data_IF_500835184257
#
_entry.id   IF_500835184257
#
_cell.length_a   1.000
_cell.length_b   1.000
_cell.length_c   1.000
_cell.angle_alpha   90.00
_cell.angle_beta   90.00
_cell.angle_gamma   90.00
#
_symmetry.space_group_name_H-M   'P 1'
#
loop_
_entity.id
_entity.type
_entity.pdbx_description
1 polymer ?
#
# COMPACT_ATOMS: atom_id res chain seq x y z
N UNK A 1 -6.36 -23.12 -12.77
CA UNK A 1 -6.21 -24.44 -11.87
C UNK A 1 -7.70 -24.54 -10.77
N UNK A 2 -8.47 -25.38 -10.73
CA UNK A 2 -9.83 -25.55 -9.78
C UNK A 2 -9.29 -25.31 -8.29
N UNK A 3 -9.78 -24.55 -7.30
CA UNK A 3 -9.35 -25.11 -6.06
C UNK A 3 -9.27 -26.55 -5.25
N UNK A 4 -10.19 -27.22 -5.91
CA UNK A 4 -10.51 -28.65 -5.64
C UNK A 4 -9.05 -29.35 -6.26
N UNK A 5 -7.90 -29.08 -7.18
CA UNK A 5 -7.03 -29.74 -6.95
C UNK A 5 -6.01 -29.71 -6.46
N UNK A 6 -5.83 -28.48 -5.63
CA UNK A 6 -4.68 -28.55 -4.44
C UNK A 6 -5.33 -29.43 -2.98
N UNK A 7 -3.68 -29.82 -2.60
CA UNK A 7 -4.41 -30.08 -1.18
C UNK A 7 -4.72 -29.32 -0.37
N UNK A 8 -5.98 -29.53 -0.40
CA UNK A 8 -6.76 -28.40 0.62
C UNK A 8 -7.85 -29.10 1.05
N UNK A 9 -8.39 -29.53 2.33
CA UNK A 9 -9.40 -30.38 3.22
C UNK A 9 -10.57 -29.92 2.79
N UNK A 10 -11.76 -30.67 3.73
CA UNK A 10 -12.78 -30.73 3.04
C UNK A 10 -13.27 -29.18 3.95
N UNK A 11 -12.67 -29.02 4.97
CA UNK A 11 -13.48 -27.63 5.21
C UNK A 11 -13.45 -26.37 4.71
N UNK A 12 -11.83 -26.28 4.31
CA UNK A 12 -11.77 -24.87 3.47
C UNK A 12 -12.49 -25.33 2.09
N UNK A 13 -12.56 -25.99 1.18
CA UNK A 13 -13.08 -26.60 0.14
C UNK A 13 -14.58 -26.17 0.02
N UNK A 14 -15.44 -26.29 1.06
CA UNK A 14 -16.84 -26.23 1.62
C UNK A 14 -17.22 -24.67 1.71
N UNK A 15 -15.41 -23.97 2.68
CA UNK A 15 -15.83 -22.45 2.83
C UNK A 15 -15.84 -22.03 1.23
N UNK A 16 -15.06 -22.51 0.20
CA UNK A 16 -14.57 -21.71 -1.26
C UNK A 16 -15.89 -22.04 -1.93
N UNK A 17 -16.76 -23.21 -2.03
CA UNK A 17 -18.09 -23.38 -2.57
C UNK A 17 -19.16 -22.43 -2.29
N UNK A 18 -19.26 -22.11 -0.53
CA UNK A 18 -20.31 -21.66 -0.07
C UNK A 18 -19.89 -19.99 -0.62
N UNK A 19 -19.10 -19.64 -0.55
CA UNK A 19 -18.15 -18.25 -1.04
C UNK A 19 -17.93 -17.95 -2.26
N UNK A 20 -18.53 -19.25 -3.37
CA UNK A 20 -18.58 -18.84 -4.78
C UNK A 20 -17.31 -18.89 -5.50
N UNK A 21 -15.70 -19.29 -4.48
CA UNK A 21 -14.83 -19.34 -5.42
C UNK A 21 -14.30 -20.70 -6.01
N UNK A 22 -14.26 -20.57 -7.59
CA UNK A 22 -14.08 -22.06 -8.25
C UNK A 22 -12.55 -22.32 -8.39
N UNK A 23 -12.25 -21.07 -9.15
CA UNK A 23 -10.94 -21.19 -9.63
C UNK A 23 -10.33 -20.16 -9.06
N UNK A 24 -8.95 -21.24 -9.27
CA UNK A 24 -7.53 -19.96 -8.31
C UNK A 24 -7.05 -18.60 -9.80
N UNK A 25 -6.82 -17.62 -9.08
CA UNK A 25 -5.46 -17.00 -9.69
C UNK A 25 -4.54 -16.94 -9.67
N UNK A 26 -3.60 -16.36 -10.20
CA UNK A 26 -1.89 -17.13 -11.20
C UNK A 26 -1.29 -16.83 -9.72
N UNK A 27 -1.96 -15.95 -8.72
CA UNK A 27 -0.54 -15.87 -7.29
C UNK A 27 -1.06 -16.67 -6.67
N UNK A 28 -2.53 -17.42 -6.50
CA UNK A 28 -3.23 -18.44 -5.77
C UNK A 28 -2.52 -20.16 -6.46
N UNK A 29 -2.49 -20.31 -7.28
CA UNK A 29 -2.13 -21.10 -7.90
C UNK A 29 -0.63 -21.49 -7.33
N UNK A 30 0.24 -20.12 -7.37
CA UNK A 30 1.61 -20.45 -7.38
C UNK A 30 1.96 -20.78 -5.68
N UNK A 31 1.16 -20.08 -4.83
CA UNK A 31 1.31 -19.47 -3.17
C UNK A 31 1.32 -20.59 -2.50
N UNK A 32 0.00 -20.84 -3.12
CA UNK A 32 -0.90 -22.14 -1.84
C UNK A 32 0.18 -23.23 -1.94
N UNK A 33 0.22 -23.86 -3.10
CA UNK A 33 1.43 -24.99 -2.86
C UNK A 33 2.71 -25.05 -2.02
N UNK A 34 3.33 -23.77 -2.07
CA UNK A 34 4.66 -23.25 -1.69
C UNK A 34 4.19 -23.10 0.25
N UNK A 35 3.47 -22.98 0.07
CA UNK A 35 3.08 -22.48 1.51
C UNK A 35 2.48 -23.47 2.57
N UNK A 36 1.62 -24.65 1.81
CA UNK A 36 1.29 -26.19 2.09
C UNK A 36 2.74 -26.84 2.38
N UNK A 37 3.70 -26.63 1.60
CA UNK A 37 4.75 -26.91 1.82
C UNK A 37 5.62 -26.51 3.00
N UNK A 38 5.45 -25.76 3.54
CA UNK A 38 5.97 -24.96 4.80
C UNK A 38 7.41 -24.15 4.49
N UNK A 39 7.55 -23.92 3.20
CA UNK A 39 8.15 -23.04 2.94
C UNK A 39 8.26 -21.57 3.10
N UNK A 40 9.12 -21.18 3.41
CA UNK A 40 9.12 -19.10 3.69
C UNK A 40 8.90 -18.75 2.24
N UNK A 41 7.98 -17.39 1.97
CA UNK A 41 7.72 -16.97 0.71
C UNK A 41 7.92 -15.66 0.61
N UNK A 42 8.89 -15.12 -0.27
CA UNK A 42 8.01 -13.97 -0.84
C UNK A 42 7.19 -13.82 -1.99
N UNK A 43 6.52 -13.20 -2.36
CA UNK A 43 5.47 -12.89 -3.35
C UNK A 43 5.29 -11.03 -3.76
N UNK A 44 5.42 -11.25 -4.91
CA UNK A 44 5.13 -10.00 -5.59
C UNK A 44 4.01 -9.78 -6.79
N UNK A 45 3.46 -9.33 -6.08
CA UNK A 45 1.66 -9.14 -6.67
C UNK A 45 1.05 -8.06 -6.44
N UNK A 46 0.18 -7.25 -7.25
CA UNK A 46 -0.19 -6.33 -7.04
C UNK A 46 -1.77 -6.48 -6.02
N UNK A 47 -2.04 -5.58 -5.96
CA UNK A 47 -3.68 -5.53 -5.23
C UNK A 47 -4.80 -5.93 -6.15
N UNK A 48 -5.74 -6.46 -5.34
CA UNK A 48 -6.48 -7.24 -6.29
C UNK A 48 -6.27 -8.86 -6.67
N UNK A 49 -5.34 -9.48 -7.04
CA UNK A 49 -4.55 -10.11 -7.56
C UNK A 49 -5.21 -11.58 -6.73
N UNK A 50 -6.07 -11.05 -5.27
CA UNK A 50 -6.55 -12.64 -4.57
C UNK A 50 -5.04 -13.24 -3.57
N UNK A 51 -4.53 -12.09 -2.76
CA UNK A 51 -3.19 -12.58 -2.25
C UNK A 51 -3.89 -12.77 -0.97
N UNK A 52 -4.72 -12.27 -0.73
CA UNK A 52 -5.67 -12.58 0.56
C UNK A 52 -5.88 -14.25 1.08
N UNK A 53 -6.47 -14.34 -0.11
CA UNK A 53 -6.88 -15.88 -0.23
C UNK A 53 -5.87 -16.56 -0.43
N UNK A 54 -4.85 -16.42 -1.20
CA UNK A 54 -3.44 -17.06 -1.52
C UNK A 54 -2.90 -17.26 0.11
N UNK A 55 -3.07 -16.37 1.12
CA UNK A 55 -1.94 -17.14 2.34
C UNK A 55 -2.92 -17.60 3.28
N UNK A 56 -4.13 -16.71 3.27
CA UNK A 56 -5.45 -17.65 4.37
C UNK A 56 -5.32 -19.14 4.19
N UNK A 57 -6.19 -19.15 2.99
CA UNK A 57 -6.86 -20.37 2.75
C UNK A 57 -5.54 -21.76 3.42
N UNK A 58 -4.28 -21.80 2.77
CA UNK A 58 -3.46 -22.60 3.37
C UNK A 58 -3.06 -22.58 4.73
N UNK A 59 -3.01 -21.46 5.48
CA UNK A 59 -2.61 -21.21 6.74
C UNK A 59 -3.68 -21.88 7.53
N UNK A 60 -4.95 -21.32 7.16
CA UNK A 60 -6.16 -22.19 7.49
C UNK A 60 -6.50 -23.64 7.31
N UNK A 61 -5.82 -24.43 6.35
CA UNK A 61 -5.74 -25.78 6.22
C UNK A 61 -4.68 -26.35 7.00
N UNK A 62 -3.58 -26.19 7.04
CA UNK A 62 -2.60 -26.25 8.37
C UNK A 62 -2.97 -26.51 9.72
N UNK A 63 -3.43 -25.31 10.14
CA UNK A 63 -3.88 -25.02 11.39
C UNK A 63 -5.36 -26.15 11.50
N UNK A 64 -5.99 -26.77 11.04
CA UNK A 64 -7.06 -27.40 11.21
C UNK A 64 -6.43 -28.58 11.07
N UNK A 65 -5.78 -28.86 10.35
CA UNK A 65 -4.96 -30.33 10.90
C UNK A 65 -4.45 -30.81 11.94
N UNK A 66 -4.24 -29.62 12.78
CA UNK A 66 -3.97 -29.79 14.27
C UNK A 66 -2.19 -29.49 14.86
N UNK A 67 -1.70 -30.04 15.70
CA UNK A 67 -0.58 -29.55 16.08
C UNK A 67 -0.27 -28.79 16.37
N UNK A 68 -1.37 -27.56 16.73
CA UNK A 68 -0.82 -26.55 16.94
C UNK A 68 -1.56 -25.98 18.43
N UNK A 69 -0.67 -25.26 19.81
CA UNK A 69 -1.57 -25.26 20.65
C UNK A 69 -3.21 -24.14 20.49
N UNK A 70 -4.28 -24.95 21.41
CA UNK A 70 -5.12 -24.61 21.10
C UNK A 70 -5.51 -23.07 21.67
N UNK A 71 -4.97 -22.68 22.91
CA UNK A 71 -5.17 -21.86 24.01
C UNK A 71 -3.91 -20.43 23.65
N UNK A 72 -3.36 -20.68 22.26
CA UNK A 72 -2.21 -19.80 21.90
C UNK A 72 -2.39 -18.99 20.91
N UNK A 73 -1.64 -17.98 20.82
CA UNK A 73 -1.49 -17.59 18.87
C UNK A 73 -0.89 -18.24 18.14
N UNK A 74 -1.33 -18.65 17.51
CA UNK A 74 -0.29 -19.51 16.22
C UNK A 74 0.34 -18.74 15.08
N UNK A 75 -1.15 -17.83 14.40
CA UNK A 75 -0.64 -17.05 13.30
C UNK A 75 -0.78 -15.39 13.68
N UNK A 76 0.25 -14.60 13.05
CA UNK A 76 0.04 -13.10 12.85
C UNK A 76 0.47 -12.64 12.06
N UNK A 77 -0.67 -11.94 11.17
CA UNK A 77 -0.71 -11.26 10.31
C UNK A 77 -0.56 -9.93 10.06
N UNK A 78 0.11 -9.12 9.92
CA UNK A 78 0.93 -7.76 9.71
C UNK A 78 0.43 -7.12 8.48
N UNK A 79 -0.51 -5.65 8.59
CA UNK A 79 -1.33 -5.12 7.32
C UNK A 79 -1.10 -3.22 8.27
N UNK A 80 -0.28 -2.61 6.55
CA UNK A 80 -0.12 -1.71 7.23
C UNK A 80 -1.80 -0.38 7.40
N UNK A 81 -3.01 -1.03 7.49
CA UNK A 81 -3.65 -0.07 7.48
C UNK A 81 -5.22 -0.77 8.08
N UNK A 82 -5.39 0.12 9.15
CA UNK A 82 -6.56 -0.38 9.89
C UNK A 82 -7.94 -0.91 8.86
N UNK A 83 -7.86 -0.76 7.59
CA UNK A 83 -8.97 -0.90 6.94
C UNK A 83 -8.65 -2.38 6.68
N UNK A 84 -7.57 -2.52 5.64
CA UNK A 84 -6.89 -4.03 5.85
C UNK A 84 -6.86 -4.96 6.69
N UNK A 85 -6.58 -4.60 7.52
CA UNK A 85 -6.75 -5.81 8.81
C UNK A 85 -8.23 -5.73 8.87
N UNK A 86 -9.06 -4.96 9.02
CA UNK A 86 -10.39 -5.60 9.18
C UNK A 86 -11.47 -6.67 8.02
N UNK A 87 -10.73 -5.86 6.62
CA UNK A 87 -11.00 -6.71 5.37
C UNK A 87 -10.03 -8.25 5.51
N UNK A 88 -8.83 -8.20 6.12
CA UNK A 88 -8.33 -10.00 6.30
C UNK A 88 -8.97 -10.61 7.77
N UNK A 89 -9.62 -10.07 7.91
CA UNK A 89 -10.44 -10.32 9.48
C UNK A 89 -11.80 -10.93 8.96
N UNK A 90 -12.53 -10.10 8.24
CA UNK A 90 -13.81 -10.65 7.81
C UNK A 90 -13.52 -11.54 6.15
N UNK A 91 -12.47 -11.53 5.60
CA UNK A 91 -12.37 -12.77 4.72
C UNK A 91 -12.22 -14.25 5.73
N UNK A 92 -11.32 -13.60 6.91
CA UNK A 92 -11.08 -14.63 7.77
C UNK A 92 -12.20 -15.54 7.83
N UNK A 93 -12.93 -14.90 8.94
CA UNK A 93 -14.36 -15.44 9.47
C UNK A 93 -14.99 -15.98 8.15
N UNK A 94 -15.07 -15.70 6.62
CA UNK A 94 -15.54 -16.16 6.01
C UNK A 94 -15.00 -17.95 5.59
N UNK A 95 -13.71 -17.76 5.30
CA UNK A 95 -12.78 -18.88 4.85
C UNK A 95 -12.73 -19.97 6.08
N UNK A 96 -12.92 -19.24 7.43
CA UNK A 96 -12.80 -20.25 8.37
C UNK A 96 -14.53 -20.93 9.19
N UNK A 97 -15.63 -20.85 8.52
CA UNK A 97 -16.97 -20.44 8.44
C UNK A 97 -17.06 -22.09 8.92
N UNK A 98 -16.81 -23.70 8.33
CA UNK A 98 -16.90 -24.55 8.67
C UNK A 98 -15.60 -25.03 10.06
N UNK A 99 -14.48 -24.00 10.33
CA UNK A 99 -13.81 -24.79 11.30
C UNK A 99 -13.56 -23.80 12.38
N UNK A 100 -13.49 -24.45 13.77
CA UNK A 100 -13.09 -23.82 14.87
C UNK A 100 -11.58 -23.18 14.87
N UNK A 101 -12.03 -21.91 14.16
CA UNK A 101 -11.38 -21.03 14.27
C UNK A 101 -11.27 -19.34 14.54
N UNK A 102 -10.42 -18.68 15.13
CA UNK A 102 -10.49 -17.55 15.77
C UNK A 102 -9.95 -16.61 15.51
N UNK A 103 -10.24 -15.46 15.06
CA UNK A 103 -8.98 -14.08 14.64
C UNK A 103 -9.81 -12.77 15.32
N UNK A 104 -8.56 -12.25 15.52
CA UNK A 104 -9.08 -11.14 15.93
C UNK A 104 -8.01 -9.39 15.53
N UNK A 105 -8.90 -8.69 15.21
CA UNK A 105 -8.10 -7.28 14.80
C UNK A 105 -7.87 -6.83 15.58
N UNK A 106 -6.20 -5.84 15.43
CA UNK A 106 -5.72 -4.97 16.35
C UNK A 106 -5.23 -4.35 15.76
N UNK A 107 -5.82 -2.85 15.69
CA UNK A 107 -5.60 -1.51 15.07
C UNK A 107 -5.96 -0.72 16.15
N UNK A 108 -5.58 0.78 15.92
CA UNK A 108 -5.73 1.82 17.13
C UNK A 108 -7.13 2.36 17.21
N UNK A 109 -7.85 2.55 18.14
CA UNK A 109 -9.38 2.73 18.54
C UNK A 109 -10.00 1.68 18.98
N UNK A 110 -9.67 0.50 18.75
CA UNK A 110 -10.17 -1.09 19.87
C UNK A 110 -9.61 -1.23 20.30
N UNK A 111 -10.20 -0.54 22.19
CA UNK A 111 -9.32 -1.03 23.24
C UNK A 111 -9.85 -2.14 24.08
N UNK A 112 -10.71 -3.38 23.71
CA UNK A 112 -11.31 -3.72 24.22
C UNK A 112 -10.91 -5.27 23.21
N UNK A 113 -9.80 -5.86 23.60
CA UNK A 113 -9.60 -6.70 22.68
C UNK A 113 -9.16 -8.15 23.79
N UNK A 114 -9.85 -8.88 24.25
CA UNK A 114 -9.40 -10.25 24.61
C UNK A 114 -8.65 -11.20 23.75
N UNK A 115 -7.15 -11.12 23.70
CA UNK A 115 -6.55 -12.03 23.20
C UNK A 115 -6.26 -13.80 23.85
N UNK A 116 -7.14 -14.00 25.02
CA UNK A 116 -7.13 -14.95 25.22
C UNK A 116 -7.79 -15.80 24.72
N UNK A 117 -8.48 -15.69 24.31
CA UNK A 117 -9.40 -16.69 23.13
C UNK A 117 -9.17 -16.39 22.06
N UNK A 118 -8.11 -16.05 21.52
CA UNK A 118 -7.78 -15.45 19.80
C UNK A 118 -6.48 -16.62 19.74
N UNK A 119 -6.96 -17.50 18.45
CA UNK A 119 -5.66 -17.90 17.96
C UNK A 119 -4.53 -17.14 16.87
N UNK A 120 -5.50 -16.52 16.44
CA UNK A 120 -4.93 -15.79 14.97
C UNK A 120 -5.25 -13.99 15.63
N UNK A 121 -3.97 -13.37 15.17
CA UNK A 121 -3.86 -11.87 15.30
C UNK A 121 -4.15 -11.09 13.67
N UNK A 122 -4.56 -10.42 13.41
CA UNK A 122 -4.38 -9.63 12.57
C UNK A 122 -3.97 -8.22 12.78
N UNK A 123 -2.93 -7.39 12.75
CA UNK A 123 -2.75 -6.54 13.26
C UNK A 123 -1.88 -5.26 12.27
N UNK A 124 -1.95 -3.87 12.77
CA UNK A 124 -1.03 -2.76 12.69
C UNK A 124 0.04 -3.05 13.21
N UNK A 125 1.31 -2.64 13.08
CA UNK A 125 2.45 -2.60 13.52
C UNK A 125 2.47 -2.25 15.07
N UNK A 126 2.31 -0.65 14.82
CA UNK A 126 2.30 0.01 16.25
C UNK A 126 1.50 -0.47 17.19
N UNK A 127 -0.13 -0.98 16.90
CA UNK A 127 -0.97 -1.23 18.02
C UNK A 127 -0.65 -2.54 18.66
N UNK A 128 0.54 -3.61 17.58
CA UNK A 128 0.36 -4.53 18.30
C UNK A 128 1.45 -5.00 19.29
N UNK A 129 2.31 -3.69 18.49
CA UNK A 129 3.68 -3.51 19.88
C UNK A 129 2.90 -2.60 21.45
N UNK A 130 2.01 -1.92 21.12
CA UNK A 130 1.66 -1.13 22.19
C UNK A 130 1.05 -2.29 23.10
N UNK A 131 0.25 -3.23 22.62
CA UNK A 131 -0.07 -4.58 23.26
C UNK A 131 1.16 -5.50 24.10
N UNK A 132 2.13 -5.87 23.27
CA UNK A 132 3.25 -6.76 23.51
C UNK A 132 3.65 -5.98 24.74
N UNK A 133 4.09 -4.52 24.69
CA UNK A 133 4.66 -3.66 25.91
C UNK A 133 4.13 -3.85 26.95
N UNK A 134 2.64 -3.98 27.27
CA UNK A 134 1.86 -4.11 28.04
C UNK A 134 2.12 -5.60 28.82
N UNK A 135 2.77 -6.23 27.89
CA UNK A 135 2.99 -7.95 28.47
C UNK A 135 2.03 -9.07 29.00
N UNK A 136 0.54 -9.00 28.13
CA UNK A 136 -0.55 -9.79 28.41
C UNK A 136 -0.66 -10.72 27.26
N UNK A 137 0.15 -10.29 25.59
CA UNK A 137 0.32 -11.19 24.64
C UNK A 137 1.85 -11.89 24.52
N UNK A 138 1.15 -12.86 24.41
CA UNK A 138 2.36 -14.10 24.43
C UNK A 138 2.11 -14.62 22.38
N UNK A 139 3.13 -14.21 22.33
CA UNK A 139 3.58 -15.21 20.54
C UNK A 139 4.52 -15.65 20.44
N UNK A 140 4.95 -16.55 21.64
CA UNK A 140 6.19 -17.58 21.78
C UNK A 140 5.47 -18.60 20.85
N UNK A 141 4.17 -19.23 20.73
CA UNK A 141 3.37 -20.46 20.12
C UNK A 141 3.57 -20.45 18.62
N UNK A 142 3.68 -18.94 17.92
CA UNK A 142 3.69 -18.22 16.67
C UNK A 142 4.00 -19.03 15.34
N UNK A 143 3.27 -19.70 14.89
CA UNK A 143 4.28 -20.92 13.82
C UNK A 143 4.03 -20.52 12.38
N UNK A 144 2.83 -18.85 12.02
CA UNK A 144 2.92 -18.18 10.93
C UNK A 144 3.21 -16.91 10.77
N UNK A 145 3.53 -16.40 10.42
CA UNK A 145 4.19 -14.94 10.53
C UNK A 145 4.24 -14.07 8.84
N UNK A 146 3.18 -13.49 9.09
CA UNK A 146 2.52 -12.89 7.44
C UNK A 146 2.70 -11.50 7.54
N UNK A 147 3.58 -10.68 6.36
CA UNK A 147 3.33 -9.55 6.07
C UNK A 147 2.44 -9.30 4.92
N UNK A 148 1.50 -8.36 4.96
CA UNK A 148 0.52 -8.05 3.64
C UNK A 148 1.03 -6.63 3.08
N UNK A 149 1.18 -6.01 1.88
CA UNK A 149 1.69 -5.24 1.67
C UNK A 149 2.74 -4.52 2.31
N UNK A 150 3.92 -5.40 2.39
CA UNK A 150 5.26 -5.06 3.25
C UNK A 150 5.83 -3.70 2.82
N UNK A 151 6.41 -3.45 1.46
CA UNK A 151 6.37 -2.36 1.22
C UNK A 151 6.02 -1.20 1.92
N UNK A 152 4.71 -0.96 1.24
CA UNK A 152 3.76 0.14 2.39
C UNK A 152 3.96 0.24 3.54
N UNK A 153 4.01 -0.66 4.40
CA UNK A 153 4.05 -0.96 5.85
C UNK A 153 6.25 0.03 5.53
N UNK A 154 6.55 -0.50 4.73
CA UNK A 154 8.17 0.36 4.93
C UNK A 154 8.21 2.00 4.89
N UNK A 155 6.98 2.48 3.54
CA UNK A 155 6.45 3.55 3.37
C UNK A 155 5.82 4.60 4.29
N UNK A 156 5.49 3.63 5.40
CA UNK A 156 4.90 4.61 6.34
C UNK A 156 5.37 4.51 7.61
N UNK A 157 6.87 3.28 7.76
CA UNK A 157 8.19 4.04 8.60
C UNK A 157 8.08 2.79 9.52
N UNK A 158 6.96 2.17 9.62
CA UNK A 158 6.95 0.36 10.07
C UNK A 158 8.25 -0.39 10.53
N UNK A 159 9.03 0.10 9.75
CA UNK A 159 10.29 -1.09 9.87
C UNK A 159 10.50 -1.78 10.77
N UNK A 160 11.03 -0.33 11.89
CA UNK A 160 11.27 -0.89 13.37
C UNK A 160 10.66 -1.05 14.14
N UNK A 161 8.89 -1.13 13.81
CA UNK A 161 8.06 -1.44 14.69
C UNK A 161 8.45 -3.08 14.15
N UNK A 162 8.09 -3.40 12.82
CA UNK A 162 7.80 -4.71 12.36
C UNK A 162 9.35 -5.58 13.15
N UNK A 163 10.43 -5.50 13.22
CA UNK A 163 11.93 -5.39 13.42
C UNK A 163 11.52 -5.90 15.33
N UNK A 164 10.92 -5.18 15.84
CA UNK A 164 10.65 -5.19 17.45
C UNK A 164 9.86 -6.04 17.26
N UNK A 165 8.39 -6.36 16.65
CA UNK A 165 7.59 -7.85 16.96
C UNK A 165 8.12 -8.76 16.53
N UNK A 166 8.98 -8.80 15.39
CA UNK A 166 10.12 -10.69 15.10
C UNK A 166 10.79 -10.51 16.02
N UNK A 167 10.95 -10.04 17.33
CA UNK A 167 11.95 -10.21 18.19
C UNK A 167 11.03 -10.93 19.24
N UNK A 168 9.56 -10.94 19.61
CA UNK A 168 8.70 -11.57 20.23
C UNK A 168 8.08 -12.83 19.73
N UNK A 169 8.72 -13.65 18.34
CA UNK A 169 8.60 -14.33 17.75
C UNK A 169 9.52 -15.48 18.18
N UNK A 170 8.93 -16.60 17.85
CA UNK A 170 9.60 -18.20 18.00
C UNK A 170 10.77 -17.86 16.05
N UNK A 171 12.05 -18.28 16.36
CA UNK A 171 13.07 -18.24 15.14
C UNK A 171 12.38 -19.48 14.49
N UNK A 172 11.82 -20.84 14.81
CA UNK A 172 11.49 -21.68 14.22
C UNK A 172 9.50 -21.15 13.62
N UNK A 173 9.45 -20.73 12.28
CA UNK A 173 8.19 -20.28 12.12
C UNK A 173 8.18 -20.11 10.63
N UNK A 174 7.05 -20.34 9.78
CA UNK A 174 7.07 -20.49 8.68
C UNK A 174 6.24 -18.79 8.12
N UNK A 175 7.64 -17.66 7.67
CA UNK A 175 7.52 -15.89 7.29
C UNK A 175 7.03 -16.07 5.86
N UNK A 176 5.71 -15.33 5.61
CA UNK A 176 5.51 -15.06 4.36
C UNK A 176 5.03 -13.76 3.72
N UNK A 177 5.79 -13.18 3.03
CA UNK A 177 5.63 -12.00 2.57
C UNK A 177 4.99 -11.25 1.09
N UNK A 178 3.92 -10.50 1.04
CA UNK A 178 3.38 -10.17 0.20
C UNK A 178 3.97 -8.81 0.07
N UNK A 179 3.87 -8.34 -1.41
CA UNK A 179 4.55 -6.69 -1.73
C UNK A 179 4.57 -6.70 -2.87
N UNK A 180 3.95 -5.06 -3.25
CA UNK A 180 3.11 -4.91 -4.65
C UNK A 180 4.66 -4.69 -5.40
N UNK A 181 5.60 -4.22 -4.74
CA UNK A 181 7.10 -3.83 -5.37
C UNK A 181 8.28 -4.20 -4.55
N UNK A 182 9.84 -4.45 -4.51
CA UNK A 182 10.31 -5.13 -4.10
C UNK A 182 12.13 -3.89 -4.09
N UNK A 183 11.50 -2.69 -3.86
CA UNK A 183 13.19 -1.99 -3.40
C UNK A 183 13.86 -2.50 -2.50
N UNK A 184 15.13 -1.83 -2.59
CA UNK A 184 16.30 -2.35 -1.56
C UNK A 184 16.12 -2.77 -0.19
N UNK A 185 14.81 -1.38 -0.04
CA UNK A 185 14.75 -2.13 1.69
C UNK A 185 13.84 -2.76 1.78
N UNK A 186 13.04 -3.46 1.09
CA UNK A 186 12.12 -4.90 1.22
C UNK A 186 13.09 -5.85 0.77
N UNK A 187 14.11 -5.59 0.12
CA UNK A 187 15.01 -7.13 -0.08
C UNK A 187 15.92 -6.99 1.59
N UNK A 188 16.44 -5.68 1.90
CA UNK A 188 17.00 -6.01 3.19
C UNK A 188 16.32 -6.57 4.30
N UNK A 189 14.34 -6.31 5.00
CA UNK A 189 13.81 -6.96 5.29
C UNK A 189 13.96 -8.14 4.83
N UNK A 190 13.06 -8.99 3.69
CA UNK A 190 13.43 -10.31 3.32
C UNK A 190 14.61 -10.64 3.99
N UNK A 191 15.73 -10.47 3.35
CA UNK A 191 16.90 -11.28 3.55
C UNK A 191 17.01 -11.46 5.48
N UNK A 192 16.35 -10.96 6.44
CA UNK A 192 16.33 -10.58 7.76
C UNK A 192 15.38 -11.53 8.52
N UNK A 193 14.36 -11.53 8.08
CA UNK A 193 13.68 -12.07 8.41
C UNK A 193 12.64 -13.27 7.88
N UNK A 194 13.26 -13.86 6.56
CA UNK A 194 12.52 -15.04 5.81
C UNK A 194 14.20 -15.60 5.44
N UNK A 195 14.06 -17.20 5.85
CA UNK A 195 14.83 -18.41 5.86
C UNK A 195 14.64 -18.99 4.21
N UNK A 196 15.76 -19.13 3.76
CA UNK A 196 15.83 -19.09 2.14
C UNK A 196 14.06 -19.37 1.67
N UNK A 197 13.54 -18.24 1.49
CA UNK A 197 12.32 -18.47 0.63
C UNK A 197 12.25 -18.36 -0.73
N UNK A 198 10.92 -19.12 -1.04
CA UNK A 198 10.56 -19.36 -2.77
C UNK A 198 10.29 -18.11 -3.14
N UNK A 199 10.46 -17.76 -4.40
CA UNK A 199 10.34 -16.40 -5.01
C UNK A 199 9.36 -16.77 -5.80
N UNK A 200 7.75 -15.52 -5.23
CA UNK A 200 6.96 -15.75 -6.68
C UNK A 200 7.23 -13.86 -7.25
N UNK A 201 7.12 -13.82 -8.42
CA UNK A 201 6.98 -12.67 -9.27
C UNK A 201 6.23 -12.44 -10.23
N UNK A 202 4.91 -12.19 -10.18
CA UNK A 202 3.69 -11.99 -10.67
C UNK A 202 4.21 -11.18 -11.37
N UNK A 203 4.68 -10.84 -13.13
CA UNK A 203 4.36 -9.47 -13.91
C UNK A 203 3.69 -8.39 -13.48
N UNK A 204 3.75 -7.37 -13.21
CA UNK A 204 2.96 -6.07 -12.97
C UNK A 204 1.99 -6.56 -13.99
N UNK A 205 1.00 -6.54 -13.78
CA UNK A 205 0.11 -6.74 -14.74
C UNK A 205 -0.53 -4.90 -14.99
N UNK A 206 0.15 -4.95 -16.55
CA UNK A 206 -0.75 -3.60 -16.53
C UNK A 206 -2.01 -2.93 -16.35
N UNK A 207 -2.40 -1.91 -16.04
CA UNK A 207 -3.79 -1.62 -16.10
C UNK A 207 -4.79 -2.18 -16.48
N UNK A 208 -5.57 -2.88 -16.39
CA UNK A 208 -6.62 -3.79 -17.06
C UNK A 208 -6.77 -2.86 -18.51
N UNK A 209 -7.20 -3.46 -20.10
CA UNK A 209 -6.98 -3.03 -21.11
C UNK A 209 -8.47 -2.47 -21.27
N UNK A 210 -9.28 -2.98 -20.59
CA UNK A 210 -10.28 -2.10 -19.93
C UNK A 210 -10.57 -0.87 -19.71
N UNK A 211 -9.82 -0.18 -18.84
CA UNK A 211 -9.16 1.10 -18.45
C UNK A 211 -8.81 2.13 -19.40
N UNK A 212 -10.04 3.22 -19.40
CA UNK A 212 -10.07 4.01 -20.41
C UNK A 212 -9.33 5.42 -19.66
N UNK A 213 -8.14 5.64 -19.82
CA UNK A 213 -7.00 6.47 -19.28
C UNK A 213 -6.84 7.89 -19.96
N UNK A 214 -6.94 9.05 -19.86
CA UNK A 214 -7.08 10.25 -19.88
C UNK A 214 -6.19 11.24 -19.49
N UNK A 215 -5.67 12.15 -19.79
CA UNK A 215 -4.90 13.52 -18.52
C UNK A 215 -5.44 14.62 -19.09
N UNK A 216 -5.56 15.88 -18.34
CA UNK A 216 -5.70 17.25 -18.47
C UNK A 216 -4.72 17.89 -18.10
N UNK A 217 -3.24 18.66 -19.16
CA UNK A 217 -2.54 18.85 -18.85
C UNK A 217 -2.87 20.48 -18.25
N UNK A 218 -2.76 21.15 -17.09
CA UNK A 218 -3.72 22.35 -17.02
C UNK A 218 -2.47 23.09 -15.81
N UNK A 219 -3.07 24.15 -15.55
CA UNK A 219 -2.59 25.17 -14.39
C UNK A 219 -3.41 24.55 -13.37
N UNK A 220 -2.42 24.64 -11.58
CA UNK A 220 -3.28 24.07 -10.72
C UNK A 220 -4.72 24.83 -10.29
N UNK A 221 -4.74 25.76 -10.55
CA UNK A 221 -5.59 27.10 -10.59
C UNK A 221 -7.19 26.67 -11.75
N UNK A 222 -6.45 25.81 -12.58
CA UNK A 222 -8.11 25.68 -13.37
C UNK A 222 -8.02 23.69 -13.10
N UNK A 223 -7.47 23.35 -11.75
CA UNK A 223 -8.48 22.23 -11.35
C UNK A 223 -9.81 21.38 -11.33
N UNK A 224 -9.75 22.45 -10.02
CA UNK A 224 -11.09 23.20 -9.43
C UNK A 224 -12.14 22.78 -11.07
N UNK A 225 -11.92 24.20 -11.33
CA UNK A 225 -12.50 24.27 -12.89
C UNK A 225 -13.13 23.23 -13.95
N UNK A 226 -12.21 22.05 -14.51
CA UNK A 226 -12.30 20.95 -14.56
C UNK A 226 -13.01 20.39 -13.95
N UNK A 227 -13.24 19.91 -12.85
CA UNK A 227 -14.15 19.17 -11.92
C UNK A 227 -15.16 19.79 -12.11
N UNK A 228 -15.45 20.85 -11.76
CA UNK A 228 -17.13 21.49 -12.41
C UNK A 228 -17.79 21.26 -13.49
N UNK A 229 -16.86 21.98 -14.61
CA UNK A 229 -17.23 21.75 -15.91
C UNK A 229 -17.48 19.79 -16.24
N UNK A 230 -16.59 18.76 -15.44
CA UNK A 230 -17.05 17.46 -15.67
C UNK A 230 -18.28 16.90 -15.47
N UNK A 231 -18.97 17.47 -13.72
CA UNK A 231 -19.82 17.63 -13.01
C UNK A 231 -21.14 18.42 -13.28
N UNK A 232 -21.15 18.79 -14.44
CA UNK A 232 -22.50 19.80 -14.89
C UNK A 232 -23.65 19.14 -14.96
N UNK A 233 -23.48 18.39 -16.25
CA UNK A 233 -24.35 17.74 -16.91
C UNK A 233 -24.69 16.76 -16.09
N UNK A 234 -23.96 15.47 -15.68
CA UNK A 234 -24.07 14.15 -15.11
C UNK A 234 -23.11 13.91 -13.84
N UNK A 235 -23.32 13.73 -12.40
CA UNK A 235 -22.47 13.24 -12.12
C UNK A 235 -22.32 11.68 -12.04
N UNK A 236 -21.31 10.80 -12.04
CA UNK A 236 -21.53 9.23 -12.52
C UNK A 236 -21.51 8.74 -10.76
N UNK A 237 -21.94 7.72 -10.70
CA UNK A 237 -22.12 7.03 -9.40
C UNK A 237 -20.90 6.62 -9.00
N UNK A 238 -20.52 6.80 -7.88
CA UNK A 238 -18.89 5.60 -7.35
C UNK A 238 -17.94 6.76 -7.99
N UNK A 239 -17.73 7.69 -7.79
CA UNK A 239 -16.57 8.38 -7.94
C UNK A 239 -15.57 8.63 -6.81
N UNK A 240 -14.58 8.32 -7.39
CA UNK A 240 -12.80 8.87 -6.15
C UNK A 240 -12.02 9.41 -6.84
N UNK A 241 -11.78 10.38 -6.20
CA UNK A 241 -11.09 11.28 -5.85
C UNK A 241 -9.58 11.35 -5.27
N UNK A 242 -8.27 11.35 -5.92
CA UNK A 242 -7.17 11.04 -5.15
C UNK A 242 -6.29 12.74 -4.93
N UNK A 243 -6.25 13.38 -3.49
CA UNK A 243 -5.74 14.24 -3.88
C UNK A 243 -4.17 14.04 -2.65
N UNK A 244 -3.12 14.96 -3.15
CA UNK A 244 -2.23 14.35 -2.70
C UNK A 244 -1.82 14.73 -0.78
N UNK A 245 -2.96 15.86 -0.41
CA UNK A 245 -2.59 16.16 0.79
C UNK A 245 -3.84 16.06 1.49
N UNK A 246 -4.41 16.08 2.88
CA UNK A 246 -5.78 16.06 3.73
C UNK A 246 -6.23 18.03 3.33
N UNK A 247 -5.31 19.05 3.16
CA UNK A 247 -5.68 20.34 3.01
C UNK A 247 -6.07 20.23 1.43
N UNK A 248 -5.81 19.68 0.65
CA UNK A 248 -6.15 19.63 -0.74
C UNK A 248 -7.43 18.71 -0.60
N UNK A 249 -8.11 17.67 0.26
CA UNK A 249 -8.97 16.94 0.53
C UNK A 249 -9.89 17.86 0.64
N UNK A 250 -9.84 18.31 1.75
CA UNK A 250 -10.88 19.66 2.15
C UNK A 250 -11.15 20.48 1.24
N UNK A 251 -10.13 20.86 0.57
CA UNK A 251 -10.56 22.01 -0.39
C UNK A 251 -11.52 21.60 -1.77
N UNK A 252 -10.99 20.61 -2.47
CA UNK A 252 -12.06 20.00 -3.21
C UNK A 252 -13.53 19.57 -2.67
N UNK A 253 -13.63 18.81 -1.23
CA UNK A 253 -14.80 18.07 -0.91
C UNK A 253 -15.60 19.46 -0.46
N UNK A 254 -14.80 20.40 -0.54
CA UNK A 254 -15.57 21.67 -0.12
C UNK A 254 -16.27 22.33 -1.20
N UNK A 255 -15.44 22.29 -2.35
CA UNK A 255 -16.13 23.06 -3.59
C UNK A 255 -17.09 22.03 -4.19
N UNK A 256 -16.93 20.94 -4.02
CA UNK A 256 -17.66 19.85 -4.15
C UNK A 256 -19.18 19.87 -4.19
N UNK A 257 -19.23 20.30 -2.56
CA UNK A 257 -20.45 20.31 -1.66
C UNK A 257 -21.22 21.92 -1.99
N UNK A 258 -20.62 22.46 -2.67
CA UNK A 258 -20.78 24.11 -2.60
C UNK A 258 -21.54 23.86 -4.13
N UNK A 259 -21.20 23.01 -4.87
CA UNK A 259 -21.81 22.68 -6.19
C UNK A 259 -23.39 21.93 -5.75
N UNK A 260 -23.68 21.33 -4.43
CA UNK A 260 -25.03 20.08 -3.95
C UNK A 260 -24.11 18.89 -4.60
N UNK A 261 -23.14 18.15 -4.16
CA UNK A 261 -23.05 17.20 -4.51
C UNK A 261 -22.77 16.21 -3.42
N UNK A 262 -23.46 15.31 -3.20
CA UNK A 262 -23.03 14.46 -2.34
C UNK A 262 -21.73 13.77 -1.97
N UNK A 263 -20.82 14.49 -1.09
CA UNK A 263 -19.73 14.55 -1.09
C UNK A 263 -19.28 13.97 0.08
N UNK A 264 -17.92 12.88 0.30
CA UNK A 264 -17.49 12.12 1.15
C UNK A 264 -16.09 12.44 1.38
N UNK A 265 -15.53 13.00 2.54
CA UNK A 265 -13.97 13.07 2.49
C UNK A 265 -13.14 12.00 3.27
N UNK A 266 -11.98 11.55 2.98
CA UNK A 266 -11.15 10.37 3.83
C UNK A 266 -9.85 11.06 3.83
N UNK A 267 -9.20 10.68 4.98
CA UNK A 267 -7.88 11.75 5.27
C UNK A 267 -7.24 11.22 6.79
N UNK A 268 -6.29 11.69 7.14
CA UNK A 268 -5.72 11.17 8.49
C UNK A 268 -6.20 11.98 10.22
N UNK A 269 -7.04 13.03 9.58
CA UNK A 269 -7.51 13.81 10.70
C UNK A 269 -8.66 13.44 11.21
N UNK A 270 -9.57 12.58 10.19
CA UNK A 270 -10.95 11.79 10.58
C UNK A 270 -10.49 10.59 11.63
N UNK A 271 -11.44 10.94 12.98
CA UNK A 271 -11.60 9.58 13.58
C UNK A 271 -11.89 8.43 12.88
N UNK A 272 -11.75 7.24 13.38
CA UNK A 272 -12.08 5.90 12.92
C UNK A 272 -13.36 5.77 12.85
N UNK A 273 -14.39 6.02 13.43
CA UNK A 273 -16.00 5.97 13.53
C UNK A 273 -16.36 6.94 12.63
N UNK A 274 -15.80 8.30 12.29
CA UNK A 274 -16.23 8.73 10.78
C UNK A 274 -15.64 8.21 9.61
N UNK A 275 -14.72 7.47 9.83
CA UNK A 275 -14.04 7.41 8.44
C UNK A 275 -15.07 5.47 7.65
N UNK A 276 -15.30 4.78 8.92
CA UNK A 276 -16.34 3.43 9.12
C UNK A 276 -17.63 4.23 8.63
N UNK A 277 -17.80 5.65 9.12
CA UNK A 277 -19.71 5.84 8.78
C UNK A 277 -19.63 6.44 7.06
N UNK A 278 -17.98 7.47 6.91
CA UNK A 278 -17.95 7.89 5.28
C UNK A 278 -18.11 6.49 4.18
N UNK A 279 -17.48 5.79 4.70
CA UNK A 279 -17.05 4.59 3.77
C UNK A 279 -18.71 3.40 3.80
N UNK A 280 -19.57 3.49 5.03
CA UNK A 280 -20.65 2.76 5.36
C UNK A 280 -21.66 3.56 3.84
N UNK A 281 -21.45 4.77 3.96
CA UNK A 281 -22.46 5.93 3.25
C UNK A 281 -22.17 5.82 1.49
N UNK A 282 -20.72 5.45 1.48
CA UNK A 282 -19.92 5.61 -0.03
C UNK A 282 -20.46 4.25 -0.65
N UNK A 283 -20.39 3.02 0.22
CA UNK A 283 -20.55 1.64 0.34
C UNK A 283 -22.16 1.54 -0.26
N UNK A 284 -23.43 2.20 0.59
CA UNK A 284 -24.41 1.93 0.22
C UNK A 284 -24.71 3.13 -0.71
N UNK A 285 -24.09 3.96 -1.46
CA UNK A 285 -24.82 4.93 -2.49
C UNK A 285 -25.17 5.92 -2.06
N UNK A 286 -25.00 6.98 -0.84
CA UNK A 286 -25.78 7.88 -0.58
C UNK A 286 -24.20 9.10 -0.74
N UNK A 287 -23.01 8.71 -0.55
CA UNK A 287 -22.20 9.37 -1.15
C UNK A 287 -21.89 8.95 -2.57
N UNK A 288 -21.80 9.58 -3.31
CA UNK A 288 -21.60 9.56 -5.01
C UNK A 288 -19.98 9.80 -5.77
N UNK A 289 -19.37 10.46 -4.43
CA UNK A 289 -17.89 10.89 -4.64
C UNK A 289 -17.62 11.00 -3.49
N UNK A 290 -16.18 10.12 -3.11
CA UNK A 290 -15.06 10.17 -2.00
C UNK A 290 -13.77 11.15 -2.85
N UNK A 291 -13.57 11.85 -2.03
CA UNK A 291 -12.17 12.36 -1.78
C UNK A 291 -11.01 12.29 -0.63
N UNK A 292 -10.56 11.35 -1.29
CA UNK A 292 -9.79 10.67 -0.54
C UNK A 292 -7.92 10.59 -0.64
N UNK A 293 -7.10 10.95 0.51
CA UNK A 293 -6.01 10.49 0.44
C UNK A 293 -5.23 9.38 0.38
N UNK A 294 -3.63 9.45 -0.48
CA UNK A 294 -3.50 7.65 -0.81
C UNK A 294 -3.65 6.49 -0.07
N UNK A 295 -2.76 7.30 1.54
CA UNK A 295 -2.77 6.68 2.90
C UNK A 295 -3.62 5.68 3.49
N UNK A 296 -5.07 6.48 3.03
CA UNK A 296 -5.92 6.21 3.82
C UNK A 296 -7.20 5.70 2.51
N UNK A 297 -7.26 5.71 1.30
CA UNK A 297 -7.60 5.31 0.33
C UNK A 297 -7.58 3.66 -0.18
N UNK A 298 -6.21 3.53 0.03
CA UNK A 298 -5.37 2.43 0.17
C UNK A 298 -5.71 0.99 0.72
N UNK A 299 -6.01 -0.25 0.23
CA UNK A 299 -6.23 -0.92 0.96
C UNK A 299 -7.51 -0.98 1.53
N UNK A 300 -8.79 -0.16 1.00
CA UNK A 300 -10.36 -0.49 0.74
C UNK A 300 -10.74 -1.06 -0.33
N UNK A 301 -11.48 -1.84 -0.06
CA UNK A 301 -11.92 -3.19 -0.77
C UNK A 301 -13.61 -1.95 -1.19
N UNK A 302 -13.26 -1.44 -2.19
CA UNK A 302 -14.75 -0.78 -2.90
C UNK A 302 -14.34 -1.10 -4.29
N UNK A 303 -15.68 -1.82 -4.53
CA UNK A 303 -15.86 -2.52 -6.29
C UNK A 303 -16.89 -1.68 -6.97
N UNK A 304 -16.44 -1.57 -8.00
CA UNK A 304 -17.45 -1.05 -8.75
C UNK A 304 -17.20 0.72 -8.85
N UNK A 305 -16.21 1.21 -8.82
CA UNK A 305 -15.55 2.45 -9.26
C UNK A 305 -15.72 2.96 -10.36
N UNK A 306 -16.68 3.87 -11.13
CA UNK A 306 -17.00 4.24 -12.32
C UNK A 306 -15.79 5.24 -12.72
N UNK A 307 -15.20 5.99 -12.09
CA UNK A 307 -14.51 6.80 -12.23
C UNK A 307 -13.42 7.37 -11.24
N UNK A 308 -12.35 6.83 -11.58
CA UNK A 308 -10.81 7.50 -10.69
C UNK A 308 -10.36 8.85 -11.19
N UNK A 309 -10.29 9.40 -10.30
CA UNK A 309 -9.60 11.44 -10.85
C UNK A 309 -8.63 11.01 -10.18
N UNK A 310 -7.51 11.20 -10.47
CA UNK A 310 -6.03 11.75 -9.98
C UNK A 310 -6.43 13.46 -10.15
N UNK A 311 -6.85 13.71 -8.85
CA UNK A 311 -6.25 15.21 -8.56
C UNK A 311 -5.20 15.75 -8.45
N UNK A 312 -4.00 14.97 -7.98
CA UNK A 312 -2.64 15.24 -8.41
C UNK A 312 -2.17 13.99 -8.54
N UNK A 313 -0.91 14.05 -9.76
CA UNK A 313 -0.16 13.30 -10.01
C UNK A 313 0.29 12.25 -9.31
N UNK A 314 0.21 10.75 -9.15
CA UNK A 314 1.05 10.12 -7.39
C UNK A 314 2.60 10.46 -7.80
N UNK A 315 3.64 10.47 -6.78
CA UNK A 315 4.85 10.39 -7.13
C UNK A 315 5.23 8.98 -7.58
N UNK A 316 4.93 7.95 -7.48
CA UNK A 316 5.69 6.61 -7.60
C UNK A 316 4.37 6.25 -8.82
N UNK A 317 5.02 5.96 -10.03
CA UNK A 317 4.22 4.89 -10.97
C UNK A 317 3.14 3.90 -10.52
N UNK A 318 3.63 3.06 -9.43
CA UNK A 318 2.74 2.08 -9.15
C UNK A 318 1.84 2.40 -8.39
N UNK A 319 1.54 3.36 -7.50
CA UNK A 319 0.80 4.58 -7.08
C UNK A 319 -0.37 4.46 -8.22
N UNK A 320 -0.15 5.00 -9.34
CA UNK A 320 -0.69 5.20 -10.40
C UNK A 320 -1.65 3.83 -10.65
N UNK A 321 -0.97 3.28 -10.98
CA UNK A 321 -1.88 1.68 -10.88
C UNK A 321 -2.64 1.17 -9.89
N UNK A 322 -2.38 1.35 -8.82
CA UNK A 322 -3.36 1.29 -7.62
C UNK A 322 -4.50 1.70 -7.70
N UNK A 323 -4.46 3.43 -7.84
CA UNK A 323 -5.67 4.59 -7.40
C UNK A 323 -6.54 3.98 -9.15
N UNK A 324 -6.40 3.53 -10.08
CA UNK A 324 -6.63 3.17 -11.18
C UNK A 324 -7.48 2.18 -11.37
N UNK A 325 -6.68 1.15 -10.62
CA UNK A 325 -6.86 -0.26 -9.87
C UNK A 325 -8.52 -0.16 -9.60
N UNK A 326 -8.64 1.02 -8.91
CA UNK A 326 -10.29 0.71 -8.48
C UNK A 326 -11.56 0.56 -8.99
N UNK A 327 -11.38 1.02 -10.42
CA UNK A 327 -12.27 0.97 -11.04
C UNK A 327 -11.75 -0.10 -12.44
N UNK A 328 -12.84 -0.68 -13.12
CA UNK A 328 -12.73 -2.09 -14.17
C UNK A 328 -12.91 -3.29 -13.51
N UNK A 329 -13.12 -3.59 -12.45
CA UNK A 329 -13.26 -4.58 -11.57
C UNK A 329 -14.95 -5.44 -12.16
N UNK A 330 -14.86 -6.96 -12.40
CA UNK A 330 -15.74 -7.84 -12.24
C UNK A 330 -16.69 -7.17 -13.80
N UNK A 331 -16.08 -7.19 -15.04
CA UNK A 331 -16.25 -6.80 -16.46
C UNK A 331 -17.19 -5.63 -16.45
N UNK A 332 -16.77 -4.52 -15.87
CA UNK A 332 -17.17 -3.38 -15.99
C UNK A 332 -16.06 -2.24 -16.97
N UNK A 333 -16.26 -1.32 -18.06
CA UNK A 333 -14.96 -1.03 -18.12
C UNK A 333 -15.25 0.15 -17.39
N UNK A 334 -13.60 1.14 -16.99
CA UNK A 334 -13.45 1.60 -15.88
C UNK A 334 -12.51 3.32 -16.57
N UNK A 335 -13.19 4.03 -15.94
CA UNK A 335 -12.27 5.38 -16.42
C UNK A 335 -11.51 6.25 -15.41
N UNK A 336 -10.20 6.53 -16.04
CA UNK A 336 -9.20 7.15 -14.90
C UNK A 336 -8.82 8.67 -15.56
N UNK A 337 -9.15 9.89 -14.77
CA UNK A 337 -8.53 11.03 -15.29
C UNK A 337 -7.36 11.50 -14.41
N UNK A 338 -6.72 12.31 -15.21
CA UNK A 338 -5.16 12.66 -13.98
C UNK A 338 -4.80 14.04 -14.43
N UNK A 339 -4.96 15.19 -13.37
CA UNK A 339 -4.62 16.60 -13.47
C UNK A 339 -3.28 16.73 -13.77
N UNK A 340 -3.05 16.94 -14.47
CA UNK A 340 -0.90 17.13 -14.85
C UNK A 340 -1.22 18.97 -14.71
N UNK A 341 -0.77 19.47 -13.59
CA UNK A 341 0.47 20.55 -13.55
C UNK A 341 1.63 21.04 -13.70
N UNK A 342 2.13 21.56 -14.59
CA UNK A 342 3.52 22.05 -15.04
C UNK A 342 4.60 21.62 -13.80
N UNK A 343 4.11 21.25 -12.12
CA UNK A 343 5.42 20.91 -11.52
C UNK A 343 5.53 19.27 -11.86
N UNK A 344 4.06 18.56 -12.34
CA UNK A 344 4.13 17.18 -12.23
C UNK A 344 4.27 16.54 -13.52
N UNK A 345 4.51 16.92 -14.26
CA UNK A 345 4.55 16.90 -16.04
C UNK A 345 5.96 15.00 -15.91
N UNK A 346 6.99 15.81 -15.48
CA UNK A 346 7.97 14.57 -14.80
C UNK A 346 7.72 14.05 -14.30
N UNK A 347 6.54 13.72 -13.39
CA UNK A 347 6.33 12.11 -13.13
C UNK A 347 5.35 11.85 -13.70
N UNK A 348 4.18 12.94 -14.17
CA UNK A 348 3.48 12.13 -15.06
C UNK A 348 3.98 11.00 -16.67
N UNK A 349 5.21 12.02 -16.79
CA UNK A 349 5.98 11.06 -18.29
C UNK A 349 6.70 9.97 -17.44
N UNK A 350 7.47 9.58 -16.12
CA UNK A 350 7.49 8.53 -15.80
C UNK A 350 6.59 7.32 -15.77
N UNK A 351 5.02 7.89 -15.01
CA UNK A 351 3.86 7.07 -15.35
C UNK A 351 4.07 6.37 -16.69
N UNK A 352 3.66 7.02 -17.58
CA UNK A 352 3.93 6.83 -19.57
C UNK A 352 4.38 6.15 -19.13
N UNK A 353 5.79 6.39 -19.14
CA UNK A 353 7.45 5.15 -19.77
C UNK A 353 6.72 4.16 -18.83
N UNK A 354 6.35 4.04 -17.31
CA UNK A 354 6.31 3.11 -16.59
C UNK A 354 5.20 1.77 -17.39
N UNK A 355 3.87 2.57 -17.91
CA UNK A 355 3.08 1.91 -18.63
C UNK A 355 3.61 1.44 -20.07
N UNK A 356 4.45 1.73 -20.59
CA UNK A 356 4.86 1.86 -21.77
C UNK A 356 3.79 2.45 -22.96
N UNK A 357 2.99 3.40 -22.58
CA UNK A 357 1.84 3.71 -23.15
C UNK A 357 1.59 5.63 -23.24
N UNK A 358 1.72 6.36 -24.26
CA UNK A 358 1.17 7.48 -24.20
C UNK A 358 -0.38 7.78 -23.46
N UNK A 359 -0.49 8.13 -22.30
CA UNK A 359 -2.01 8.75 -22.33
C UNK A 359 -2.43 9.78 -22.80
N UNK A 360 -3.81 9.67 -23.52
CA UNK A 360 -4.51 10.71 -24.43
C UNK A 360 -4.77 11.83 -23.49
N UNK A 361 -4.25 13.20 -23.98
CA UNK A 361 -4.35 14.83 -23.81
C UNK A 361 -5.71 15.14 -24.08
N UNK A 362 -6.88 15.38 -22.90
CA UNK A 362 -8.01 16.20 -23.39
C UNK A 362 -7.96 17.89 -22.71
N UNK A 363 -7.96 18.30 -24.23
CA UNK A 363 -7.76 19.94 -23.87
C UNK A 363 -8.94 20.08 -23.04
N UNK A 364 -8.21 21.03 -22.12
CA UNK A 364 -9.20 21.89 -21.26
C UNK A 364 -10.27 23.09 -21.47
N UNK A 365 -10.97 22.68 -20.93
CA UNK A 365 -12.28 23.45 -21.74
C UNK A 365 -12.32 25.11 -21.63
N UNK A 366 -12.29 25.40 -22.39
CA UNK A 366 -11.95 26.94 -23.25
C UNK A 366 -12.32 27.93 -22.17
N UNK A 367 -13.73 27.77 -21.23
CA UNK A 367 -13.70 28.77 -20.42
C UNK A 367 -13.03 28.63 -19.17
N UNK A 368 -11.82 27.77 -19.12
CA UNK A 368 -10.96 28.01 -18.01
C UNK A 368 -9.68 28.64 -18.84
N UNK A 369 -9.62 29.32 -19.97
CA UNK A 369 -8.65 29.95 -20.12
C UNK A 369 -7.89 28.80 -20.92
N UNK A 370 -6.61 29.61 -21.19
CA UNK A 370 -5.01 28.56 -21.98
C UNK A 370 -4.69 27.77 -21.06
N UNK A 371 -3.98 26.22 -21.52
CA UNK A 371 -3.64 25.20 -20.50
C UNK A 371 -2.28 25.75 -21.15
N UNK A 372 -1.52 24.98 -20.15
CA UNK A 372 0.05 24.79 -19.94
C UNK A 372 0.48 23.36 -21.49
N UNK A 373 1.40 23.86 -22.39
CA UNK A 373 2.38 23.11 -22.56
C UNK A 373 2.55 22.01 -22.37
N UNK A 374 2.54 20.14 -22.45
CA UNK A 374 3.13 19.12 -22.25
C UNK A 374 4.19 19.13 -22.31
N UNK A 375 5.41 19.80 -21.37
CA UNK A 375 6.83 19.47 -21.69
C UNK A 375 7.17 19.03 -20.75
N UNK A 376 7.34 17.84 -20.04
CA UNK A 376 8.00 17.03 -19.04
C UNK A 376 9.52 17.49 -19.24
N UNK A 377 10.23 17.67 -18.06
CA UNK A 377 11.29 18.21 -18.10
C UNK A 377 12.51 16.58 -17.82
N UNK A 378 13.55 16.00 -18.96
CA UNK A 378 13.81 15.11 -19.20
C UNK A 378 14.85 15.22 -17.59
N UNK A 379 14.91 14.26 -16.66
CA UNK A 379 15.86 14.12 -15.87
C UNK A 379 17.03 13.74 -16.53
N UNK A 380 17.74 14.20 -17.27
CA UNK A 380 19.13 13.68 -17.93
C UNK A 380 19.82 13.48 -16.70
N UNK A 381 20.07 12.06 -15.64
CA UNK A 381 21.28 12.14 -15.00
C UNK A 381 22.77 12.37 -15.59
N UNK A 382 23.15 13.60 -15.68
CA UNK A 382 24.52 13.98 -15.94
C UNK A 382 24.67 13.60 -14.63
N UNK A 383 25.26 12.29 -14.30
CA UNK A 383 26.45 11.97 -13.31
C UNK A 383 27.97 12.64 -14.26
N UNK A 384 28.16 14.07 -13.70
CA UNK A 384 28.82 14.54 -14.57
C UNK A 384 30.33 14.00 -13.50
N UNK A 385 30.87 13.71 -14.83
CA UNK A 385 32.75 12.93 -14.98
C UNK A 385 33.66 14.17 -14.94
N UNK A 386 33.80 14.43 -13.54
CA UNK A 386 34.38 15.83 -13.05
C UNK A 386 35.46 15.43 -13.20
N UNK A 387 36.71 14.65 -13.97
CA UNK A 387 37.75 13.94 -14.18
C UNK A 387 38.33 15.39 -15.28
N UNK A 388 38.28 16.80 -14.90
CA UNK A 388 39.27 17.83 -15.18
C UNK A 388 40.54 17.92 -13.88
N UNK A 389 41.73 17.00 -14.13
CA UNK A 389 42.84 17.29 -13.67
C UNK A 389 43.36 18.73 -13.86
N UNK A 390 43.82 19.61 -13.21
CA UNK A 390 44.46 20.73 -12.80
C UNK A 390 45.72 20.37 -12.55
N UNK A 391 46.55 20.23 -13.56
CA UNK A 391 47.70 19.95 -13.53
C UNK A 391 48.16 21.80 -13.06
N UNK A 392 48.68 22.05 -11.91
CA UNK A 392 49.66 23.24 -12.08
C UNK A 392 50.86 22.97 -11.19
N UNK A 393 51.51 23.23 -12.27
CA UNK A 393 53.50 22.91 -11.61
C UNK A 393 53.84 23.71 -10.87
N UNK A 394 54.63 23.46 -10.68
CA UNK A 394 55.26 23.99 -9.74
C UNK A 394 56.62 25.28 -9.75
N UNK A 395 56.51 26.17 -8.30
CA UNK A 395 58.19 26.48 -8.24
C UNK A 395 58.55 26.51 -7.09
N UNK A 396 59.23 26.00 -6.55
CA UNK A 396 59.85 26.06 -5.29
C UNK A 396 60.52 27.19 -5.28
N UNK A 397 60.36 28.04 -3.71
CA UNK A 397 60.85 29.39 -3.59
C UNK A 397 61.36 28.98 -2.04
N UNK A 398 62.65 28.19 -1.76
CA UNK A 398 63.44 28.12 -0.28
C UNK A 398 63.10 29.94 0.09
N UNK A 399 63.01 29.90 1.09
CA UNK A 399 64.05 31.09 2.42
C UNK A 399 63.61 30.43 3.94
N UNK A 400 65.14 30.24 4.13
CA UNK A 400 64.97 30.20 5.42
C UNK A 400 64.68 31.06 6.36
N UNK A 401 64.47 31.02 7.86
CA UNK A 401 64.71 32.38 8.77
C UNK A 401 63.77 31.99 10.44
N UNK A 402 64.79 31.19 11.18
CA UNK A 402 64.94 31.10 12.45
C UNK A 402 64.51 31.78 13.48
N UNK A 403 64.23 31.23 14.67
CA UNK A 403 64.28 31.91 16.09
C UNK A 403 62.45 31.96 16.78
N UNK A 404 62.73 31.85 17.61
CA UNK A 404 62.93 31.50 19.03
C UNK A 404 61.42 31.66 20.28
N UNK A 405 61.08 30.62 21.25
CA UNK A 405 61.23 31.11 22.41
C UNK A 405 59.54 31.48 22.68
N UNK A 406 58.87 31.11 23.43
CA UNK A 406 58.84 30.67 24.97
C UNK A 406 57.75 30.70 25.69
N UNK A 407 57.62 29.34 26.35
CA UNK A 407 56.55 29.13 27.47
C UNK A 407 56.80 30.49 28.75
N UNK A 408 55.96 30.40 28.94
CA UNK A 408 54.99 29.13 29.82
C UNK A 408 53.54 29.61 30.87
N UNK A 409 53.38 28.78 31.25
CA UNK A 409 52.40 27.99 32.72
C UNK A 409 50.87 28.59 32.62
N UNK A 410 50.38 27.90 33.18
CA UNK A 410 49.28 28.02 33.83
C UNK A 410 49.32 28.83 35.38
N UNK A 411 47.88 29.08 35.72
CA UNK A 411 47.20 27.72 36.81
C UNK A 411 45.75 28.19 36.87
N UNK A 412 45.09 27.10 36.84
CA UNK A 412 43.76 26.30 38.21
C UNK A 412 43.17 27.73 38.90
N UNK A 413 42.01 26.87 39.19
CA UNK A 413 40.91 27.36 40.07
C UNK A 413 39.74 28.76 39.53
N UNK A 414 38.41 28.21 39.75
CA UNK A 414 37.71 27.60 40.92
C UNK A 414 36.35 26.71 40.29
#
# INVERSE_FOLDING_TARGET
MKFSELELNANVLDALDAMRFDECTPIQEQAIPIILEGKDLIAVAQTGTGKTAAFLLPILNKLSEGGHPEDAINCVIMSPTRELAQQIDQQMEGFSYFMPASSVAVYGGNDGILFEQQKKVIATPGRLIAHLSLGYVDLSKVSYFILDEADRMLDMGFYEDIMQIVKYLPKERQTIMFSATMPAKIQQLAKTILNNPAEIKLAVSRPADKIIQAAYVCYENQKLGIIRSLFTDEVPERVIIFASSKIKVKEVTKALKMMKLNVGEMHSDLEQAQREVVMHEFKAGRINILVATDIVARGIDIDDIRLVINFDVPHDSEDYVHRIGRTARANNDGVALTFVSEKEQSNFKSIENFLEKEIYKIPVPAELGEAPEYKPRSYNNKRGDNSKRRNFGGKRNNNNGRKNNNRPSSPVRS
#
